data_IF_850981684895
#
_entry.id   IF_850981684895
#
_cell.length_a   1.000
_cell.length_b   1.000
_cell.length_c   1.000
_cell.angle_alpha   90.00
_cell.angle_beta   90.00
_cell.angle_gamma   90.00
#
_symmetry.space_group_name_H-M   'P 1'
#
loop_
_entity.id
_entity.type
_entity.pdbx_description
1 polymer ?
#
# COMPACT_ATOMS: atom_id res chain seq x y z
N UNK A 1 -23.75 6.57 -21.80
CA UNK A 1 -21.99 7.11 -21.97
C UNK A 1 -22.19 7.75 -21.87
N UNK A 2 -21.52 8.58 -21.14
CA UNK A 2 -21.10 10.24 -20.84
C UNK A 2 -20.02 10.15 -21.39
N UNK A 3 -18.94 9.32 -21.79
CA UNK A 3 -17.85 9.29 -21.53
C UNK A 3 -17.54 10.85 -22.84
N UNK A 4 -18.14 10.74 -24.02
CA UNK A 4 -17.50 11.84 -25.03
C UNK A 4 -18.01 13.39 -24.01
N UNK A 5 -18.91 13.76 -23.49
CA UNK A 5 -19.54 14.68 -22.97
C UNK A 5 -18.18 15.09 -22.12
N UNK A 6 -17.56 13.93 -21.14
CA UNK A 6 -16.88 14.31 -20.29
C UNK A 6 -15.04 15.19 -20.78
N UNK A 7 -14.96 14.29 -22.24
CA UNK A 7 -13.94 14.59 -22.92
C UNK A 7 -13.53 16.17 -23.11
N UNK A 8 -15.15 16.38 -23.82
CA UNK A 8 -15.40 17.84 -24.36
C UNK A 8 -14.99 18.93 -22.72
N UNK A 9 -15.45 18.70 -21.85
CA UNK A 9 -15.86 19.45 -20.12
C UNK A 9 -14.27 19.68 -20.11
N UNK A 10 -13.22 18.62 -20.04
CA UNK A 10 -12.02 18.06 -19.74
C UNK A 10 -11.03 19.23 -20.47
N UNK A 11 -11.44 19.25 -21.57
CA UNK A 11 -10.35 20.16 -23.08
C UNK A 11 -10.73 21.34 -22.99
N UNK A 12 -11.71 22.05 -22.41
CA UNK A 12 -12.42 23.50 -21.98
C UNK A 12 -11.55 24.08 -20.75
N UNK A 13 -11.18 22.78 -19.38
CA UNK A 13 -10.73 23.65 -18.34
C UNK A 13 -9.49 24.02 -18.67
N UNK A 14 -8.92 24.82 -17.76
CA UNK A 14 -7.62 25.21 -17.76
C UNK A 14 -6.55 24.18 -17.19
N UNK A 15 -5.28 24.59 -17.56
CA UNK A 15 -4.36 23.28 -17.15
C UNK A 15 -4.34 22.90 -15.75
N UNK A 16 -4.03 23.94 -14.85
CA UNK A 16 -4.17 23.75 -13.41
C UNK A 16 -5.64 22.93 -12.51
N UNK A 17 -6.73 22.84 -13.52
CA UNK A 17 -8.30 22.43 -13.34
C UNK A 17 -8.00 20.82 -13.59
N UNK A 18 -7.14 20.61 -15.30
CA UNK A 18 -7.18 19.35 -15.59
C UNK A 18 -6.17 18.32 -15.14
N UNK A 19 -5.38 19.12 -14.14
CA UNK A 19 -4.71 18.62 -13.28
C UNK A 19 -5.14 18.03 -12.08
N UNK A 20 -5.77 18.95 -11.44
CA UNK A 20 -6.78 18.49 -10.12
C UNK A 20 -7.60 17.59 -10.79
N UNK A 21 -7.83 17.40 -11.97
CA UNK A 21 -9.34 16.30 -12.34
C UNK A 21 -8.58 14.95 -12.39
N UNK A 22 -7.33 14.83 -13.37
CA UNK A 22 -6.49 14.05 -13.15
C UNK A 22 -6.21 13.25 -11.88
N UNK A 23 -5.58 13.96 -11.15
CA UNK A 23 -4.90 13.57 -9.09
C UNK A 23 -6.82 13.35 -8.98
N UNK A 24 -7.32 14.01 -8.47
CA UNK A 24 -8.70 12.98 -8.09
C UNK A 24 -8.95 11.58 -9.01
N UNK A 25 -8.90 11.29 -10.07
CA UNK A 25 -9.49 10.47 -10.70
C UNK A 25 -8.06 9.02 -10.29
N UNK A 26 -6.79 9.78 -10.34
CA UNK A 26 -6.00 9.08 -9.88
C UNK A 26 -6.09 8.30 -8.77
N UNK A 27 -6.69 9.32 -7.08
CA UNK A 27 -7.14 8.87 -6.21
C UNK A 27 -8.50 7.96 -6.04
N UNK A 28 -9.44 8.06 -7.15
CA UNK A 28 -10.71 7.23 -6.78
C UNK A 28 -10.01 6.41 -7.51
N UNK A 29 -9.10 5.83 -8.15
CA UNK A 29 -8.64 4.58 -9.04
C UNK A 29 -7.70 3.49 -7.79
N UNK A 30 -7.29 4.40 -7.07
CA UNK A 30 -6.62 3.97 -5.70
C UNK A 30 -7.32 3.35 -4.37
N UNK A 31 -8.72 3.90 -4.27
CA UNK A 31 -9.60 4.15 -3.42
C UNK A 31 -10.63 2.96 -4.05
N UNK A 32 -10.55 2.68 -5.49
CA UNK A 32 -10.93 1.37 -5.87
C UNK A 32 -10.31 0.42 -5.12
N UNK A 33 -9.46 0.50 -5.51
CA UNK A 33 -8.33 -0.77 -5.54
C UNK A 33 -8.01 -1.08 -3.82
N UNK A 34 -7.97 -0.06 -2.75
CA UNK A 34 -7.78 -0.01 -1.73
C UNK A 34 -9.38 -0.86 -1.07
N UNK A 35 -9.85 -1.25 -1.97
CA UNK A 35 -11.07 -2.30 -1.22
C UNK A 35 -10.75 -3.95 -1.15
N UNK A 36 -9.36 -4.31 -1.40
CA UNK A 36 -9.03 -5.09 -0.73
C UNK A 36 -7.73 -5.27 0.45
N UNK A 37 -8.26 -4.25 1.32
CA UNK A 37 -7.61 -4.70 3.00
C UNK A 37 -8.16 -6.36 3.65
N UNK A 38 -7.02 -7.33 3.32
CA UNK A 38 -7.23 -8.50 3.58
C UNK A 38 -7.69 -8.34 5.39
N UNK A 39 -8.98 -8.44 5.89
CA UNK A 39 -9.71 -8.45 6.59
C UNK A 39 -8.94 -9.44 7.83
N UNK A 40 -7.86 -7.93 8.84
CA UNK A 40 -7.18 -9.18 9.95
C UNK A 40 -8.24 -9.83 11.05
N UNK A 41 -7.92 -10.76 11.13
CA UNK A 41 -8.21 -11.77 11.84
C UNK A 41 -7.66 -12.12 13.26
N UNK A 42 -7.94 -11.44 14.80
CA UNK A 42 -7.63 -12.07 15.45
C UNK A 42 -7.08 -13.09 16.09
N UNK A 43 -6.16 -13.85 16.05
CA UNK A 43 -5.34 -15.07 16.75
C UNK A 43 -5.65 -15.86 14.98
N UNK A 44 -5.63 -15.49 14.24
CA UNK A 44 -5.24 -16.41 12.93
C UNK A 44 -3.65 -17.07 12.85
N UNK A 45 -3.24 -16.65 13.74
CA UNK A 45 -1.49 -17.27 14.04
C UNK A 45 -1.51 -18.01 15.42
N UNK A 46 -2.54 -18.22 15.91
CA UNK A 46 -2.64 -18.75 17.49
C UNK A 46 -2.00 -20.05 17.25
N UNK A 47 -0.71 -20.76 18.14
CA UNK A 47 -0.32 -21.81 17.89
C UNK A 47 0.43 -22.01 16.99
N UNK A 48 0.82 -20.75 16.11
CA UNK A 48 1.50 -21.08 14.35
C UNK A 48 2.78 -20.69 14.35
N UNK A 49 3.27 -19.60 15.75
CA UNK A 49 4.07 -18.61 15.71
C UNK A 49 4.85 -19.18 17.48
N UNK A 50 5.89 -19.55 17.36
CA UNK A 50 6.76 -19.94 18.01
C UNK A 50 8.02 -18.31 18.18
N UNK A 51 8.22 -17.73 19.32
CA UNK A 51 9.16 -17.10 19.92
C UNK A 51 10.01 -17.66 20.42
N UNK A 52 11.51 -17.19 20.14
CA UNK A 52 12.30 -18.10 20.63
C UNK A 52 12.77 -17.26 21.99
N UNK A 53 13.86 -17.59 23.52
CA UNK A 53 13.73 -16.59 24.69
C UNK A 53 14.70 -15.71 23.90
N UNK A 54 15.69 -16.05 23.52
CA UNK A 54 16.10 -15.03 22.70
C UNK A 54 16.28 -13.77 21.84
N UNK A 55 14.79 -14.16 21.50
CA UNK A 55 14.04 -12.75 20.31
C UNK A 55 15.14 -11.14 20.66
N UNK A 56 14.82 -11.30 21.80
CA UNK A 56 15.05 -9.89 22.61
C UNK A 56 16.51 -9.72 22.68
N UNK A 57 17.25 -10.44 22.77
CA UNK A 57 19.07 -11.06 22.88
C UNK A 57 19.70 -10.00 21.51
N UNK A 58 20.56 -9.02 22.19
CA UNK A 58 21.39 -8.84 20.98
C UNK A 58 21.89 -9.42 20.03
N UNK A 59 22.39 -9.50 18.79
CA UNK A 59 22.78 -10.28 18.07
C UNK A 59 24.26 -10.75 18.22
N UNK A 60 25.15 -11.72 17.79
CA UNK A 60 26.11 -11.80 18.22
C UNK A 60 26.69 -10.87 17.01
N UNK A 61 28.31 -10.80 17.48
CA UNK A 61 29.21 -10.03 16.68
C UNK A 61 29.48 -10.75 15.36
N UNK A 62 28.90 -12.19 15.64
CA UNK A 62 29.37 -13.02 14.34
C UNK A 62 28.72 -13.10 13.16
N UNK A 63 27.35 -12.40 13.14
CA UNK A 63 26.53 -12.16 12.66
C UNK A 63 26.25 -11.01 11.88
N UNK A 64 26.80 -9.30 12.70
CA UNK A 64 27.17 -8.70 12.11
C UNK A 64 28.62 -8.52 11.50
N UNK A 65 29.72 -9.16 11.68
CA UNK A 65 30.61 -9.53 10.92
C UNK A 65 30.69 -10.20 9.71
N UNK A 66 29.31 -11.14 9.47
CA UNK A 66 28.98 -12.31 8.09
C UNK A 66 29.82 -13.24 8.11
N UNK A 67 30.49 -13.81 9.51
CA UNK A 67 30.93 -15.35 9.48
C UNK A 67 30.09 -16.22 10.18
N UNK A 68 29.54 -16.87 9.10
CA UNK A 68 28.28 -17.50 9.21
C UNK A 68 29.58 -18.98 9.48
N UNK A 69 29.53 -19.80 10.56
CA UNK A 69 29.65 -21.16 10.44
C UNK A 69 29.55 -22.14 10.13
#
# INVERSE_FOLDING_TARGET
>A
MNSQQLVFQYEILQPDLQKQVLDFVSFLIKQQQKQVVQKRTVGEYKDKIRIHADFDAPLSDDFWMGEEK
#
